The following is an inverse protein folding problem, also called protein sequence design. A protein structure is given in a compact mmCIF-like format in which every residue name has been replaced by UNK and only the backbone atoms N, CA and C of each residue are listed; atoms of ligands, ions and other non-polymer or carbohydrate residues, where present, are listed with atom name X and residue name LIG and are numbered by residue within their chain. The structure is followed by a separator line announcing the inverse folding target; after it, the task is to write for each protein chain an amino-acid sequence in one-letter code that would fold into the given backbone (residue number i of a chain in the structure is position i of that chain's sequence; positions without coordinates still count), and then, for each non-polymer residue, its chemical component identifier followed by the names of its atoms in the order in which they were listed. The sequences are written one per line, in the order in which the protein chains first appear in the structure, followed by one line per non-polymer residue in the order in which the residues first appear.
data_IF_026178861286
#
_entry.id   IF_026178861286
#
_cell.length_a   1.000
_cell.length_b   1.000
_cell.length_c   1.000
_cell.angle_alpha   90.00
_cell.angle_beta   90.00
_cell.angle_gamma   90.00
#
_symmetry.space_group_name_H-M   'P 1'
#
loop_
_entity.id
_entity.type
_entity.pdbx_description
1 polymer ?
#
# COMPACT_ATOMS: atom_id res chain seq x y z
N UNK A 1 14.25 10.70 3.27
CA UNK A 1 13.25 9.88 2.91
C UNK A 1 13.33 9.23 1.67
N UNK A 2 13.24 7.76 1.99
CA UNK A 2 12.94 6.62 0.59
C UNK A 2 12.04 6.00 0.44
N UNK A 3 11.84 5.31 -0.66
CA UNK A 3 10.94 4.03 -1.45
C UNK A 3 10.38 2.93 -0.35
N UNK A 4 9.83 2.42 0.49
CA UNK A 4 10.16 1.63 1.53
C UNK A 4 8.76 0.78 1.53
N UNK A 5 8.54 -0.37 1.62
CA UNK A 5 7.64 -1.46 1.15
C UNK A 5 7.59 -2.31 2.30
N UNK A 6 8.30 -3.22 2.16
CA UNK A 6 8.75 -4.65 3.43
C UNK A 6 9.74 -4.26 4.38
N UNK A 7 9.77 -5.07 5.23
CA UNK A 7 10.50 -4.81 6.91
C UNK A 7 11.97 -4.64 6.48
N UNK A 8 12.46 -5.27 5.64
CA UNK A 8 14.02 -4.44 5.47
C UNK A 8 14.34 -3.56 4.84
N UNK A 9 13.55 -2.51 4.16
CA UNK A 9 13.76 -1.53 3.43
C UNK A 9 12.92 0.12 4.43
N UNK A 10 11.87 -0.42 5.00
CA UNK A 10 11.53 0.20 6.11
C UNK A 10 12.81 0.27 7.91
N UNK A 11 13.48 -0.69 7.84
CA UNK A 11 14.75 -0.20 8.70
C UNK A 11 15.92 0.09 8.59
N UNK A 12 16.24 -0.05 6.69
CA UNK A 12 17.32 0.60 6.59
C UNK A 12 16.68 2.55 6.17
N UNK A 13 15.48 2.41 5.90
CA UNK A 13 15.09 3.87 6.19
C UNK A 13 15.36 4.59 7.76
N UNK A 14 14.70 3.73 8.54
CA UNK A 14 15.11 4.21 9.98
C UNK A 14 16.23 4.76 10.55
N UNK A 15 17.33 3.87 9.73
CA UNK A 15 18.74 3.53 10.28
C UNK A 15 19.37 5.02 9.83
N UNK A 16 19.07 4.66 8.03
CA UNK A 16 19.83 5.51 7.38
C UNK A 16 19.55 6.99 6.59
N UNK A 17 18.22 7.70 6.93
CA UNK A 17 17.54 8.41 6.58
C UNK A 17 17.11 9.16 7.22
N UNK A 18 15.93 9.91 7.11
CA UNK A 18 15.01 11.01 8.17
C UNK A 18 13.45 10.22 7.54
N UNK A 19 13.73 9.14 7.07
CA UNK A 19 12.22 8.20 7.15
C UNK A 19 11.59 7.35 5.64
N UNK A 20 10.70 7.62 5.77
CA UNK A 20 9.89 6.31 4.55
C UNK A 20 9.02 6.82 3.45
N UNK A 21 8.60 6.75 2.23
CA UNK A 21 7.65 6.56 1.73
C UNK A 21 6.83 5.48 1.33
N UNK A 22 6.23 4.93 2.01
CA UNK A 22 5.48 4.02 1.57
C UNK A 22 4.30 4.00 0.31
N UNK A 23 4.08 3.55 -0.45
CA UNK A 23 3.40 3.84 -1.68
C UNK A 23 2.08 2.47 -2.07
N UNK A 24 0.88 2.59 -1.99
CA UNK A 24 -0.20 1.42 -2.59
C UNK A 24 -0.22 0.77 -1.63
N UNK A 25 -0.52 1.47 0.00
CA UNK A 25 -0.59 0.43 1.05
C UNK A 25 -2.13 0.53 1.86
N UNK A 26 -1.96 0.02 3.32
CA UNK A 26 -2.99 -0.19 3.83
C UNK A 26 -3.07 0.45 4.95
N UNK A 27 -4.07 1.24 6.06
CA UNK A 27 -3.73 1.77 7.39
C UNK A 27 -2.88 0.65 7.85
N UNK A 28 -3.12 -0.62 8.17
CA UNK A 28 -2.77 -1.48 8.28
C UNK A 28 -0.81 -1.48 8.82
N UNK A 29 -0.64 -1.74 6.91
CA UNK A 29 1.05 -1.53 6.63
C UNK A 29 1.29 -0.21 7.73
N UNK A 30 0.46 1.09 7.73
CA UNK A 30 1.14 2.51 7.73
C UNK A 30 1.21 2.12 9.66
N UNK A 31 0.20 0.71 10.19
CA UNK A 31 0.95 0.65 11.53
C UNK A 31 2.01 0.44 11.73
N UNK A 32 2.68 -1.07 10.90
CA UNK A 32 3.50 -2.18 11.09
C UNK A 32 4.79 -0.90 10.53
N UNK A 33 4.49 0.36 9.53
CA UNK A 33 5.52 0.71 9.01
C UNK A 33 6.05 1.86 10.23
N UNK A 34 5.01 2.67 10.98
CA UNK A 34 5.36 3.72 12.50
C UNK A 34 6.48 2.45 13.01
N UNK A 35 5.67 1.56 13.31
CA UNK A 35 6.76 0.81 14.43
C UNK A 35 8.25 0.32 14.10
N UNK A 36 8.27 0.27 12.73
CA UNK A 36 9.52 -0.69 12.92
C UNK A 36 10.45 1.34 11.77
N UNK A 37 9.91 2.62 11.77
CA UNK A 37 10.73 3.40 11.43
C UNK A 37 10.93 3.72 12.82
N UNK A 38 10.25 3.66 13.94
CA UNK A 38 10.05 4.94 15.18
C UNK A 38 9.28 5.96 15.26
N UNK A 39 9.04 6.38 16.33
CA UNK A 39 8.29 7.80 16.50
C UNK A 39 8.52 9.43 15.62
N UNK A 40 10.46 9.03 15.77
CA UNK A 40 11.22 10.17 15.26
C UNK A 40 11.39 10.93 13.54
N UNK A 41 11.10 9.23 12.96
CA UNK A 41 11.51 9.41 11.67
C UNK A 41 9.87 9.83 10.86
N UNK A 42 10.27 10.31 9.66
CA UNK A 42 9.19 10.98 8.85
C UNK A 42 8.40 9.47 8.27
N UNK A 43 7.25 9.72 7.92
CA UNK A 43 6.75 8.68 7.37
C UNK A 43 5.19 9.18 6.41
N UNK A 44 6.02 9.05 5.19
CA UNK A 44 4.95 10.03 4.29
C UNK A 44 4.47 8.73 3.48
N UNK A 45 3.03 8.71 3.69
CA UNK A 45 2.28 7.54 3.34
C UNK A 45 1.29 7.92 1.84
N UNK A 46 1.85 7.44 0.91
CA UNK A 46 0.59 7.22 -0.26
C UNK A 46 -0.63 6.87 -0.09
N UNK A 47 -1.30 7.58 -0.33
CA UNK A 47 -3.14 6.65 -0.21
C UNK A 47 -4.02 7.08 -1.06
N UNK A 48 -4.29 5.92 -1.87
CA UNK A 48 -5.01 6.25 -3.23
C UNK A 48 -6.97 6.49 -2.95
N UNK A 49 -7.35 7.59 -3.43
CA UNK A 49 -8.27 8.07 -2.86
C UNK A 49 -9.03 7.91 -3.82
N UNK A 50 -10.19 7.61 -4.63
CA UNK A 50 -11.47 8.03 -5.68
C UNK A 50 -12.40 9.29 -5.11
N UNK A 51 -12.52 10.25 -5.56
CA UNK A 51 -13.86 11.03 -4.74
C UNK A 51 -15.29 10.51 -5.66
N UNK A 52 -16.18 9.75 -5.25
CA UNK A 52 -16.87 8.92 -6.16
C UNK A 52 -17.83 8.37 -4.65
N UNK A 53 -19.05 8.87 -4.46
CA UNK A 53 -20.07 7.95 -4.00
C UNK A 53 -20.61 6.86 -4.00
N UNK A 54 -20.71 6.69 -5.55
CA UNK A 54 -21.17 4.89 -5.68
C UNK A 54 -19.95 4.09 -5.54
N UNK A 55 -20.14 3.24 -5.07
CA UNK A 55 -19.72 1.88 -4.87
C UNK A 55 -18.44 1.30 -5.99
N UNK A 56 -19.94 0.82 -6.73
CA UNK A 56 -19.45 0.12 -8.20
C UNK A 56 -18.81 1.34 -8.70
N UNK A 57 -19.01 2.10 -9.18
CA UNK A 57 -18.32 3.08 -9.57
C UNK A 57 -16.67 3.20 -9.20
N UNK A 58 -16.78 3.58 -7.87
CA UNK A 58 -15.62 3.47 -6.98
C UNK A 58 -14.39 2.90 -7.37
N UNK A 59 -15.01 1.57 -7.20
CA UNK A 59 -14.48 -0.08 -7.25
C UNK A 59 -13.73 -0.10 -8.78
N UNK A 60 -14.78 0.33 -9.57
CA UNK A 60 -14.28 -0.21 -11.17
C UNK A 60 -13.17 1.05 -11.71
N UNK A 61 -13.60 2.37 -10.79
CA UNK A 61 -12.11 2.99 -11.36
C UNK A 61 -10.83 3.14 -10.25
N UNK A 62 -11.01 2.22 -9.52
CA UNK A 62 -9.69 1.44 -8.61
C UNK A 62 -9.62 0.39 -9.11
N UNK A 63 -9.63 -0.71 -9.74
CA UNK A 63 -9.74 -1.86 -10.62
C UNK A 63 -8.86 -0.86 -11.81
N UNK A 64 -9.05 -0.06 -12.67
CA UNK A 64 -8.58 0.61 -13.69
C UNK A 64 -6.83 0.78 -13.23
N UNK A 65 -6.84 1.87 -12.09
CA UNK A 65 -5.48 2.31 -11.57
C UNK A 65 -4.88 0.87 -11.29
N UNK A 66 -5.47 -0.09 -10.60
CA UNK A 66 -4.93 -1.06 -9.90
C UNK A 66 -3.91 -1.94 -11.30
N UNK A 67 -4.59 -2.31 -12.27
CA UNK A 67 -4.42 -2.90 -13.33
C UNK A 67 -2.64 -2.85 -13.39
N UNK A 68 -2.36 -1.34 -13.47
CA UNK A 68 -1.07 -0.95 -13.83
C UNK A 68 -0.07 -1.79 -12.77
N UNK A 69 -0.82 -2.04 -11.43
CA UNK A 69 0.43 -2.41 -10.77
C UNK A 69 0.33 -3.72 -10.25
N UNK A 70 -0.19 -4.21 -10.80
CA UNK A 70 -0.54 -6.12 -10.29
C UNK A 70 0.47 -6.72 -10.48
N UNK A 71 1.12 -6.31 -11.90
CA UNK A 71 2.34 -7.20 -12.33
C UNK A 71 3.64 -6.60 -11.94
N UNK A 72 4.02 -5.51 -10.78
CA UNK A 72 5.19 -5.46 -10.55
C UNK A 72 5.23 -5.95 -9.08
N UNK A 73 6.80 -6.79 -9.56
CA UNK A 73 6.81 -7.33 -7.69
C UNK A 73 6.78 -7.22 -7.04
N UNK A 74 7.17 -5.63 -6.30
CA UNK A 74 7.65 -5.40 -5.67
C UNK A 74 6.10 -5.00 -4.58
N UNK A 75 4.88 -4.25 -5.54
CA UNK A 75 3.85 -4.14 -4.76
C UNK A 75 3.43 -5.43 -5.04
N UNK A 76 3.11 -6.35 -5.76
CA UNK A 76 2.66 -7.94 -5.47
C UNK A 76 3.17 -8.45 -4.29
N UNK A 77 4.15 -8.69 -3.94
CA UNK A 77 4.82 -9.09 -2.80
C UNK A 77 4.61 -8.72 -1.49
N UNK A 78 4.26 -7.07 -1.96
CA UNK A 78 3.98 -6.38 -0.05
C UNK A 78 2.79 -6.70 0.02
N UNK A 79 1.66 -6.51 -0.74
CA UNK A 79 0.47 -7.26 -0.99
C UNK A 79 0.22 -8.31 -0.25
N UNK A 80 0.95 -9.45 -0.67
CA UNK A 80 0.78 -10.88 -0.06
C UNK A 80 1.50 -10.72 1.68
N UNK A 81 2.51 -10.08 2.16
CA UNK A 81 2.70 -9.67 2.85
C UNK A 81 1.18 -9.01 4.35
N UNK A 82 1.09 -8.23 3.43
CA UNK A 82 -0.37 -7.59 4.24
C UNK A 82 -1.55 -8.15 4.17
N UNK A 83 -1.40 -9.72 3.89
CA UNK A 83 -2.70 -10.80 4.10
C UNK A 83 -3.59 -10.84 2.86
N UNK A 84 -3.11 -10.50 1.68
CA UNK A 84 -3.92 -10.29 0.62
C UNK A 84 -3.39 -11.59 0.05
N UNK A 85 -4.35 -12.24 -0.56
CA UNK A 85 -4.43 -13.57 -1.44
C UNK A 85 -3.78 -13.32 -2.88
N UNK A 86 -2.85 -14.36 -3.31
CA UNK A 86 -3.03 -14.01 -4.93
C UNK A 86 -4.32 -14.09 -5.78
N UNK A 87 -5.35 -14.69 -5.46
CA UNK A 87 -6.26 -14.48 -5.98
C UNK A 87 -7.05 -13.31 -5.94
N UNK A 88 -6.54 -12.55 -4.75
CA UNK A 88 -7.58 -11.18 -4.60
C UNK A 88 -6.66 -10.10 -5.49
N UNK A 89 -5.46 -10.31 -5.66
CA UNK A 89 -4.42 -9.47 -6.36
C UNK A 89 -4.80 -9.64 -7.86
N UNK A 90 -4.95 -11.16 -8.19
CA UNK A 90 -5.27 -11.31 -10.11
C UNK A 90 -6.38 -11.07 -10.19
N UNK A 91 -7.42 -11.20 -9.44
CA UNK A 91 -9.00 -10.63 -10.13
C UNK A 91 -9.02 -9.36 -9.66
N UNK A 92 -8.06 -8.40 -9.09
CA UNK A 92 -8.47 -7.11 -8.30
C UNK A 92 -9.90 -7.58 -7.67
N UNK A 93 -10.15 -7.91 -6.50
CA UNK A 93 -11.32 -8.14 -6.40
C UNK A 93 -11.80 -6.81 -5.07
N UNK A 94 -13.09 -7.25 -4.78
CA UNK A 94 -13.49 -6.18 -3.80
C UNK A 94 -12.64 -5.98 -2.35
N UNK A 95 -12.30 -7.28 -2.04
CA UNK A 95 -11.71 -7.20 -0.79
C UNK A 95 -10.10 -6.45 -0.81
N UNK A 96 -9.42 -6.63 -1.91
CA UNK A 96 -8.30 -6.30 -2.52
C UNK A 96 -8.24 -4.82 -2.86
N UNK A 97 -9.66 -3.74 -3.52
CA UNK A 97 -9.68 -2.52 -3.52
C UNK A 97 -10.41 -2.12 -2.21
N UNK A 98 -11.20 -2.65 -1.47
CA UNK A 98 -11.23 -1.94 -0.08
C UNK A 98 -10.31 -2.00 1.04
N UNK A 99 -9.04 -2.94 0.82
CA UNK A 99 -7.75 -2.44 1.98
C UNK A 99 -6.87 -1.42 0.80
N UNK A 100 -6.99 -1.32 -0.19
CA UNK A 100 -5.89 -0.46 -0.86
C UNK A 100 -6.27 0.80 -1.40
N UNK A 101 -7.67 1.01 -1.12
CA UNK A 101 -8.11 2.04 -1.56
C UNK A 101 -9.21 2.76 -0.47
N UNK A 102 -9.35 4.16 -0.62
CA UNK A 102 -10.36 5.02 -0.10
C UNK A 102 -11.57 5.63 -1.09
N UNK A 103 -12.71 6.01 -1.23
CA UNK A 103 -13.82 6.57 -1.23
C UNK A 103 -14.34 7.08 -0.87
#
# INVERSE_FOLDING_TARGET
VIAALGPKMLELASEMTQGAHPYFTSPEHTAMAREKLGKDSWLCVEQKVILEKDSTKARETAKQTAAIYKGLPNYRNNWIRMGLAEEDIDSLNNKFIDTTFAW
#
